data_IF_308279929852
#
_entry.id   IF_308279929852
#
_cell.length_a   1.000
_cell.length_b   1.000
_cell.length_c   1.000
_cell.angle_alpha   90.00
_cell.angle_beta   90.00
_cell.angle_gamma   90.00
#
_symmetry.space_group_name_H-M   'P 1'
#
loop_
_entity.id
_entity.type
_entity.pdbx_description
1 polymer ?
#
# COMPACT_ATOMS: atom_id res chain seq x y z
N UNK A 1 -2.35 -20.53 12.00
CA UNK A 1 -1.15 -19.95 10.90
C UNK A 1 -1.95 -18.19 10.32
N UNK A 2 -0.80 -17.45 10.20
CA UNK A 2 -1.72 -16.12 10.21
C UNK A 2 -1.94 -15.71 8.98
N UNK A 3 -3.22 -15.20 8.68
CA UNK A 3 -4.08 -14.88 7.30
C UNK A 3 -3.02 -13.05 7.10
N UNK A 4 -2.90 -12.86 5.60
CA UNK A 4 -1.90 -11.74 5.24
C UNK A 4 -2.85 -10.80 4.64
N UNK A 5 -2.87 -9.43 4.97
CA UNK A 5 -3.24 -8.80 4.14
C UNK A 5 -3.59 -8.78 2.73
N UNK A 6 -4.41 -7.57 1.68
CA UNK A 6 -4.32 -7.70 0.47
C UNK A 6 -3.28 -6.94 0.38
N UNK A 7 -2.92 -6.62 -1.09
CA UNK A 7 -1.49 -5.85 -1.49
C UNK A 7 -2.09 -5.09 -2.10
N UNK A 8 -1.32 -3.74 -2.67
CA UNK A 8 -1.53 -2.82 -3.39
C UNK A 8 -1.14 -2.57 -4.71
N UNK A 9 -1.48 -1.77 -5.75
CA UNK A 9 -1.19 -1.61 -6.94
C UNK A 9 -1.02 0.01 -7.01
N UNK A 10 0.15 0.54 -6.93
CA UNK A 10 0.47 1.98 -7.21
C UNK A 10 0.55 2.45 -8.71
N UNK A 11 0.01 3.92 -8.74
CA UNK A 11 0.84 4.53 -9.98
C UNK A 11 1.09 5.98 -9.44
N UNK A 12 2.74 6.08 -9.53
CA UNK A 12 3.01 7.66 -8.88
C UNK A 12 3.03 8.27 -10.23
N UNK A 13 2.73 9.75 -10.74
CA UNK A 13 2.85 10.17 -11.81
C UNK A 13 2.44 11.55 -11.41
N UNK A 14 3.14 12.15 -12.82
CA UNK A 14 3.18 13.65 -12.41
C UNK A 14 2.53 14.36 -13.71
N UNK A 15 2.29 15.28 -13.57
CA UNK A 15 1.54 16.25 -14.56
C UNK A 15 1.91 17.52 -14.92
N UNK A 16 2.17 17.58 -16.44
CA UNK A 16 2.22 19.67 -16.92
C UNK A 16 1.42 20.38 -16.48
N UNK A 17 0.30 20.18 -15.39
CA UNK A 17 -0.75 21.22 -15.33
C UNK A 17 -0.93 20.73 -13.78
N UNK A 18 -2.26 22.00 -13.49
CA UNK A 18 -3.05 21.60 -11.64
C UNK A 18 -4.53 20.98 -12.40
N UNK A 19 -4.66 20.47 -11.41
CA UNK A 19 -6.50 20.00 -11.33
C UNK A 19 -7.19 20.52 -10.17
N UNK A 20 -8.34 21.10 -10.26
CA UNK A 20 -8.68 21.88 -9.14
C UNK A 20 -9.34 21.10 -8.01
N UNK A 21 -10.51 19.79 -8.91
CA UNK A 21 -10.95 18.83 -7.97
C UNK A 21 -10.24 18.08 -6.85
N UNK A 22 -9.27 17.11 -7.56
CA UNK A 22 -8.51 16.57 -6.28
C UNK A 22 -8.14 17.31 -5.56
N UNK A 23 -9.39 16.99 -3.81
CA UNK A 23 -8.72 17.06 -2.72
C UNK A 23 -6.84 16.68 -2.62
N UNK A 24 -6.07 17.08 -1.34
CA UNK A 24 -5.13 16.37 -0.91
C UNK A 24 -5.37 15.14 -0.75
N UNK A 25 -6.55 14.40 -0.12
CA UNK A 25 -6.48 13.04 -0.31
C UNK A 25 -8.15 12.85 -1.13
N UNK A 26 -8.31 11.97 -2.04
CA UNK A 26 -9.24 11.52 -2.08
C UNK A 26 -9.94 10.26 -2.53
N UNK A 27 -10.75 9.92 -1.43
CA UNK A 27 -11.51 8.44 -2.08
C UNK A 27 -12.56 8.28 -3.28
N UNK A 28 -11.89 7.99 -4.44
CA UNK A 28 -12.95 7.80 -5.76
C UNK A 28 -13.43 6.16 -5.08
N UNK A 29 -15.15 6.51 -5.21
CA UNK A 29 -15.94 5.21 -5.34
C UNK A 29 -16.36 4.10 -5.84
N UNK A 30 -15.80 3.55 -6.51
CA UNK A 30 -16.53 2.70 -7.85
C UNK A 30 -17.96 2.22 -7.52
N UNK A 31 -18.86 1.54 -8.15
CA UNK A 31 -20.65 1.53 -8.09
C UNK A 31 -20.42 -0.13 -7.36
N UNK A 32 -19.35 -1.01 -7.16
CA UNK A 32 -19.58 -2.16 -6.68
C UNK A 32 -19.03 -2.70 -5.37
N UNK A 33 -18.97 -1.75 -4.05
CA UNK A 33 -18.13 -1.63 -2.93
C UNK A 33 -18.02 -3.39 -2.45
N UNK A 34 -18.82 -4.11 -2.51
CA UNK A 34 -19.05 -5.31 -1.68
C UNK A 34 -18.53 -6.60 -3.00
N UNK A 35 -18.58 -6.08 -3.89
CA UNK A 35 -18.06 -7.28 -5.20
C UNK A 35 -16.74 -6.82 -5.64
N UNK A 36 -16.07 -5.67 -5.33
CA UNK A 36 -15.11 -5.65 -5.50
C UNK A 36 -13.75 -6.36 -4.25
N UNK A 37 -14.40 -5.96 -3.17
CA UNK A 37 -14.16 -6.95 -2.11
C UNK A 37 -14.42 -8.38 -2.24
N UNK A 38 -15.50 -8.80 -2.61
CA UNK A 38 -15.03 -10.15 -2.98
C UNK A 38 -14.04 -10.80 -4.24
N UNK A 39 -14.20 -10.01 -5.19
CA UNK A 39 -12.90 -9.82 -6.16
C UNK A 39 -11.74 -10.43 -5.38
N UNK A 40 -11.27 -9.25 -4.36
CA UNK A 40 -9.84 -9.21 -4.21
C UNK A 40 -9.66 -10.21 -3.06
N UNK A 41 -10.43 -10.25 -2.19
CA UNK A 41 -10.45 -11.32 -1.00
C UNK A 41 -10.39 -12.57 -1.15
N UNK A 42 -11.58 -12.88 -2.43
CA UNK A 42 -12.13 -14.51 -2.13
C UNK A 42 -11.76 -14.50 -3.56
N UNK A 43 -12.09 -14.36 -4.60
CA UNK A 43 -11.73 -14.23 -6.12
C UNK A 43 -10.53 -14.13 -6.47
N UNK A 44 -9.48 -13.48 -5.83
CA UNK A 44 -8.70 -13.02 -5.96
C UNK A 44 -7.99 -12.89 -7.68
N UNK A 45 -8.98 -11.95 -8.23
CA UNK A 45 -9.02 -10.97 -9.68
C UNK A 45 -8.74 -10.09 -9.43
N UNK A 46 -8.45 -9.22 -10.81
CA UNK A 46 -8.48 -7.51 -10.40
C UNK A 46 -9.88 -7.70 -11.12
N UNK A 47 -9.95 -6.71 -10.64
CA UNK A 47 -11.72 -6.28 -10.78
C UNK A 47 -11.97 -5.14 -12.10
N UNK A 48 -12.97 -5.36 -12.66
CA UNK A 48 -12.84 -4.56 -13.88
C UNK A 48 -13.26 -2.59 -13.28
N UNK A 49 -13.55 -2.90 -12.47
CA UNK A 49 -14.16 -1.42 -11.92
C UNK A 49 -12.76 -1.17 -10.52
N UNK A 50 -13.32 0.04 -9.98
CA UNK A 50 -12.09 0.24 -9.45
C UNK A 50 -12.49 1.28 -8.18
N UNK A 51 -12.25 1.29 -6.22
CA UNK A 51 -12.18 2.02 -6.05
C UNK A 51 -10.93 2.43 -5.53
N UNK A 52 -10.43 3.68 -5.47
CA UNK A 52 -9.36 4.10 -5.69
C UNK A 52 -8.81 5.11 -4.68
N UNK A 53 -8.15 5.19 -4.06
CA UNK A 53 -7.31 6.39 -3.09
C UNK A 53 -6.45 7.08 -4.09
N UNK A 54 -6.54 8.49 -4.36
CA UNK A 54 -6.30 9.06 -5.30
C UNK A 54 -5.31 10.63 -3.93
N UNK A 55 -3.91 10.41 -4.04
CA UNK A 55 -3.17 11.45 -3.20
C UNK A 55 -2.65 12.67 -4.00
N UNK A 56 -2.62 13.88 -3.57
CA UNK A 56 -2.68 14.86 -4.58
C UNK A 56 -1.91 16.06 -3.51
N UNK A 57 -0.51 15.36 -3.18
CA UNK A 57 -0.11 16.46 -1.73
C UNK A 57 0.51 17.58 -2.19
N UNK A 58 0.67 17.94 -3.07
CA UNK A 58 0.63 19.59 -4.15
C UNK A 58 -0.41 20.39 -3.75
N UNK A 59 -1.47 19.84 -3.11
CA UNK A 59 -2.46 20.62 -2.72
C UNK A 59 -2.20 21.13 -1.44
N UNK A 60 -1.09 21.04 -0.68
CA UNK A 60 -0.98 21.18 0.42
C UNK A 60 0.73 22.04 0.32
N UNK A 61 1.78 21.01 -0.26
CA UNK A 61 2.96 21.65 -0.66
C UNK A 61 3.52 21.59 -1.74
N UNK A 62 2.97 23.02 -2.48
CA UNK A 62 3.89 22.78 -3.88
C UNK A 62 5.23 22.80 -4.30
N UNK A 63 5.83 22.69 -3.79
CA UNK A 63 7.21 22.35 -3.64
C UNK A 63 7.22 20.90 -4.61
N UNK A 64 6.68 20.15 -4.15
CA UNK A 64 6.98 18.30 -4.46
C UNK A 64 6.73 18.53 -6.05
N UNK A 65 6.44 19.77 -6.72
CA UNK A 65 6.31 19.42 -8.10
C UNK A 65 6.90 20.74 -8.47
N UNK A 66 7.27 20.72 -10.16
CA UNK A 66 7.59 21.80 -10.48
C UNK A 66 6.68 23.11 -10.72
N UNK A 67 7.09 24.16 -10.96
CA UNK A 67 6.13 25.31 -10.77
C UNK A 67 4.99 24.73 -11.87
N UNK A 68 3.42 25.14 -12.07
CA UNK A 68 2.50 24.59 -12.54
C UNK A 68 2.10 23.09 -13.02
N UNK A 69 2.95 22.18 -12.24
CA UNK A 69 3.28 21.20 -12.18
C UNK A 69 2.03 20.52 -11.44
N UNK A 70 1.82 19.09 -11.47
CA UNK A 70 1.11 18.63 -10.11
C UNK A 70 1.62 17.13 -10.18
N UNK A 71 1.44 16.49 -8.56
CA UNK A 71 2.11 14.87 -8.88
C UNK A 71 1.51 14.23 -7.88
N UNK A 72 1.19 13.28 -8.16
CA UNK A 72 -0.15 12.37 -7.61
C UNK A 72 0.39 10.94 -7.26
N UNK A 73 -0.15 10.08 -6.16
CA UNK A 73 0.19 8.71 -6.67
C UNK A 73 -1.33 8.14 -6.37
N UNK A 74 -1.90 6.82 -6.94
CA UNK A 74 -3.25 6.60 -7.19
C UNK A 74 -2.94 5.26 -6.08
N UNK A 75 -3.52 4.66 -5.55
CA UNK A 75 -3.88 3.32 -5.34
C UNK A 75 -4.78 2.52 -5.38
N UNK A 76 -5.00 1.51 -6.01
CA UNK A 76 -5.48 0.09 -6.11
C UNK A 76 -5.61 -1.09 -5.11
N UNK A 77 -6.45 -1.50 -4.36
CA UNK A 77 -6.82 -2.73 -3.63
C UNK A 77 -6.16 -3.68 -4.46
N UNK A 78 -5.71 -4.77 -4.75
CA UNK A 78 -5.47 -6.05 -5.08
C UNK A 78 -4.66 -7.53 -4.25
N UNK A 79 -4.87 -8.50 -5.26
CA UNK A 79 -4.82 -9.71 -4.30
C UNK A 79 -3.38 -9.48 -3.83
N UNK A 80 -2.70 -10.36 -2.81
CA UNK A 80 -1.53 -10.38 -2.38
C UNK A 80 -1.15 -11.34 -3.01
N UNK A 81 0.41 -11.81 -3.16
CA UNK A 81 0.96 -12.75 -4.11
C UNK A 81 0.90 -14.18 -3.63
N UNK A 82 0.97 -14.31 -2.17
CA UNK A 82 0.54 -15.64 -1.93
C UNK A 82 -0.96 -16.23 -1.68
N UNK A 83 -1.86 -15.45 -2.91
CA UNK A 83 -3.06 -15.93 -2.53
C UNK A 83 -3.41 -17.64 -3.86
N UNK A 84 -3.88 -18.64 -2.97
CA UNK A 84 -4.19 -19.56 -3.92
C UNK A 84 -5.24 -19.90 -5.11
N UNK A 85 -4.73 -20.02 -6.27
CA UNK A 85 -5.12 -19.82 -7.32
C UNK A 85 -3.91 -19.54 -8.86
N UNK A 86 -4.87 -19.18 -9.93
CA UNK A 86 -3.74 -18.35 -10.59
C UNK A 86 -3.09 -17.22 -10.62
N UNK A 87 -1.73 -17.37 -10.66
CA UNK A 87 -1.49 -15.96 -9.88
C UNK A 87 -1.19 -14.74 -11.30
N UNK A 88 -1.71 -13.78 -10.72
CA UNK A 88 -1.90 -12.37 -11.98
C UNK A 88 0.05 -12.39 -12.10
N UNK A 89 0.08 -12.45 -13.47
CA UNK A 89 1.29 -11.87 -14.21
C UNK A 89 1.74 -10.92 -14.58
N UNK A 90 2.10 -9.89 -13.65
CA UNK A 90 2.61 -8.96 -13.24
C UNK A 90 3.51 -8.14 -14.21
N UNK A 91 4.04 -8.71 -15.24
CA UNK A 91 4.93 -8.39 -16.06
C UNK A 91 3.77 -8.12 -17.50
N UNK A 92 2.93 -9.16 -17.23
CA UNK A 92 1.90 -8.76 -18.92
C UNK A 92 0.63 -7.77 -18.29
N UNK A 93 0.20 -7.57 -17.17
CA UNK A 93 -0.75 -6.97 -16.39
C UNK A 93 -0.64 -5.33 -16.02
N UNK A 94 0.45 -5.11 -15.85
CA UNK A 94 0.91 -4.07 -15.12
C UNK A 94 0.41 -2.69 -16.03
N UNK A 95 0.92 -2.44 -16.90
CA UNK A 95 0.55 -1.65 -18.01
C UNK A 95 -0.45 -0.97 -18.37
N UNK A 96 -1.78 -2.70 -19.00
CA UNK A 96 -2.68 -2.07 -19.43
C UNK A 96 -3.66 -2.08 -18.08
N UNK A 97 -3.83 -2.51 -17.08
CA UNK A 97 -4.03 -1.96 -15.48
C UNK A 97 -4.20 -0.84 -15.31
N UNK A 98 -2.76 -0.19 -15.08
CA UNK A 98 -2.65 1.44 -14.90
C UNK A 98 -2.85 1.79 -15.94
N UNK A 99 -3.60 1.67 -17.46
CA UNK A 99 -4.00 2.49 -18.49
C UNK A 99 -5.44 2.60 -17.99
N UNK A 100 -6.19 1.51 -17.55
CA UNK A 100 -7.57 1.10 -16.81
C UNK A 100 -7.95 2.39 -15.87
N UNK A 101 -7.16 2.15 -14.58
CA UNK A 101 -7.08 3.44 -13.77
C UNK A 101 -7.28 4.86 -14.38
N UNK A 102 -5.67 4.64 -15.22
CA UNK A 102 -5.54 6.64 -15.60
C UNK A 102 -7.26 6.65 -16.51
N UNK A 103 -7.63 6.13 -17.26
CA UNK A 103 -8.88 6.04 -17.80
C UNK A 103 -9.91 6.30 -17.21
N UNK A 104 -9.77 5.92 -15.86
CA UNK A 104 -11.05 5.85 -15.22
C UNK A 104 -10.99 7.17 -14.66
N UNK A 105 -9.46 7.35 -13.66
CA UNK A 105 -9.54 8.84 -13.06
C UNK A 105 -10.28 10.35 -14.33
N UNK A 106 -9.17 10.02 -15.59
CA UNK A 106 -9.25 10.89 -16.73
C UNK A 106 -11.24 10.98 -16.65
N UNK A 107 -11.88 10.46 -17.01
CA UNK A 107 -13.29 10.48 -16.89
C UNK A 107 -13.87 11.02 -15.91
N UNK A 108 -13.65 11.04 -15.17
CA UNK A 108 -14.45 11.81 -13.82
C UNK A 108 -13.82 12.81 -13.11
N UNK A 109 -12.14 13.06 -12.48
CA UNK A 109 -11.55 14.08 -11.47
C UNK A 109 -10.31 14.49 -12.38
N UNK A 110 -9.78 13.95 -13.01
CA UNK A 110 -8.55 14.48 -13.80
C UNK A 110 -8.39 14.64 -15.24
N UNK A 111 -9.20 15.18 -15.65
CA UNK A 111 -9.89 15.40 -16.86
C UNK A 111 -8.45 15.79 -18.04
N UNK A 112 -8.31 15.20 -18.97
CA UNK A 112 -7.13 15.00 -19.89
C UNK A 112 -6.12 14.28 -19.51
N UNK A 113 -6.03 13.65 -18.45
CA UNK A 113 -4.31 13.23 -17.55
C UNK A 113 -3.60 12.41 -18.73
N UNK A 114 -3.99 11.81 -19.40
CA UNK A 114 -2.76 11.03 -20.21
C UNK A 114 -2.42 11.88 -21.17
N UNK A 115 -3.10 12.85 -21.77
CA UNK A 115 -2.31 14.07 -22.67
C UNK A 115 -1.52 14.70 -21.58
N UNK A 116 -1.38 15.20 -20.43
CA UNK A 116 -0.88 15.69 -19.96
C UNK A 116 0.33 15.80 -18.52
N UNK A 117 0.50 14.22 -18.90
CA UNK A 117 1.35 12.97 -18.20
C UNK A 117 2.98 12.94 -18.60
N UNK A 118 3.32 13.40 -17.30
CA UNK A 118 5.02 13.82 -17.72
C UNK A 118 5.80 13.00 -17.35
N UNK A 119 5.71 11.82 -16.49
CA UNK A 119 6.18 11.04 -15.50
C UNK A 119 5.53 10.01 -15.20
N UNK A 120 5.45 8.56 -14.65
CA UNK A 120 4.26 7.73 -14.66
C UNK A 120 5.50 6.65 -14.06
N UNK A 121 5.79 6.00 -12.71
CA UNK A 121 5.97 4.92 -12.17
C UNK A 121 5.02 3.89 -11.78
N UNK A 122 5.02 2.52 -12.12
CA UNK A 122 4.14 1.78 -11.25
C UNK A 122 5.00 0.93 -10.30
N UNK A 123 4.07 0.33 -9.45
CA UNK A 123 3.99 -0.72 -8.39
C UNK A 123 3.60 -1.17 -7.62
N UNK A 124 4.01 -2.59 -8.34
CA UNK A 124 3.21 -3.66 -7.94
C UNK A 124 3.24 -4.62 -6.81
N UNK A 125 2.52 -5.78 -6.85
CA UNK A 125 2.91 -6.82 -5.20
C UNK A 125 4.10 -7.12 -5.66
N UNK A 126 4.74 -7.51 -6.51
CA UNK A 126 6.02 -8.04 -6.28
C UNK A 126 7.23 -7.06 -6.24
N UNK A 127 6.75 -5.48 -7.00
CA UNK A 127 7.94 -4.52 -6.28
C UNK A 127 8.06 -4.55 -4.72
N UNK A 128 6.90 -4.85 -3.59
CA UNK A 128 6.62 -4.70 -2.57
C UNK A 128 7.36 -5.87 -2.51
N UNK A 129 7.32 -7.14 -2.65
CA UNK A 129 8.01 -7.99 -1.99
C UNK A 129 9.54 -8.17 -2.42
N UNK A 130 9.86 -7.51 -3.80
CA UNK A 130 11.16 -7.48 -3.83
C UNK A 130 12.03 -6.10 -3.83
N UNK A 131 11.66 -5.65 -3.08
CA UNK A 131 12.41 -4.17 -2.46
C UNK A 131 11.52 -3.93 -1.47
N UNK A 132 10.85 -3.88 -0.82
CA UNK A 132 10.75 -3.85 0.46
C UNK A 132 10.54 -4.76 1.34
N UNK A 133 11.20 -5.93 0.99
CA UNK A 133 10.84 -7.44 1.63
C UNK A 133 9.76 -7.96 2.54
N UNK A 134 8.23 -7.58 1.81
CA UNK A 134 7.03 -7.50 2.40
C UNK A 134 7.09 -8.85 2.11
N UNK A 135 6.64 -9.86 2.58
CA UNK A 135 6.10 -11.54 2.12
C UNK A 135 5.06 -11.44 1.96
N UNK A 136 4.82 -12.55 0.70
CA UNK A 136 4.14 -12.70 -0.41
C UNK A 136 3.11 -10.82 -0.85
N UNK A 137 4.10 -9.72 -1.09
CA UNK A 137 3.69 -8.51 -1.67
C UNK A 137 2.36 -7.85 -0.72
N UNK A 138 2.48 -8.48 0.74
CA UNK A 138 1.28 -7.67 1.49
C UNK A 138 1.60 -6.34 1.99
N UNK A 139 0.77 -5.24 1.89
CA UNK A 139 0.56 -4.01 2.10
C UNK A 139 0.40 -3.69 3.46
N UNK A 140 0.32 -4.47 3.75
CA UNK A 140 -0.25 -4.17 5.61
C UNK A 140 -0.07 -5.27 6.47
N UNK A 141 1.06 -6.05 5.85
CA UNK A 141 1.60 -7.24 6.63
C UNK A 141 0.39 -8.11 6.82
N UNK A 142 -0.34 -8.24 8.02
CA UNK A 142 -1.18 -9.49 8.58
C UNK A 142 -3.09 -8.38 8.00
N UNK A 143 -3.62 -9.23 7.78
CA UNK A 143 -4.86 -9.19 7.83
C UNK A 143 -5.68 -8.50 8.77
N UNK A 144 -6.33 -7.04 9.16
CA UNK A 144 -6.62 -6.50 10.11
C UNK A 144 -8.03 -7.29 11.00
N UNK A 145 -7.76 -8.73 10.69
CA UNK A 145 -8.96 -9.46 11.30
C UNK A 145 -8.53 -8.97 12.95
N UNK A 146 -9.56 -9.35 13.95
CA UNK A 146 -9.23 -8.82 15.70
C UNK A 146 -8.85 -9.67 15.64
N UNK A 147 -8.94 -11.33 15.51
CA UNK A 147 -8.25 -12.44 16.65
C UNK A 147 -6.11 -11.80 15.64
N UNK A 148 -5.95 -10.75 14.75
CA UNK A 148 -4.91 -11.00 14.56
C UNK A 148 -4.26 -9.70 14.88
N UNK A 149 -5.21 -8.45 15.57
CA UNK A 149 -4.91 -7.15 15.64
C UNK A 149 -4.26 -7.13 17.25
N UNK A 150 -3.70 -5.63 17.07
CA UNK A 150 -3.35 -5.28 18.38
C UNK A 150 -2.50 -5.66 19.17
N UNK A 151 -3.28 -6.35 20.47
CA UNK A 151 -2.73 -7.65 21.58
C UNK A 151 -2.39 -8.63 20.91
N UNK A 152 -3.05 -9.15 19.88
CA UNK A 152 -2.90 -10.60 18.95
C UNK A 152 -1.73 -10.49 17.95
N UNK A 153 -1.08 -9.38 17.97
CA UNK A 153 0.17 -9.52 16.83
C UNK A 153 0.89 -10.35 17.52
N UNK A 154 2.57 -10.75 16.96
CA UNK A 154 3.54 -10.90 17.14
C UNK A 154 3.91 -10.38 18.15
N UNK A 155 4.75 -10.39 19.34
CA UNK A 155 4.89 -9.50 20.14
C UNK A 155 7.00 -9.31 20.16
N UNK A 156 7.00 -7.88 20.71
CA UNK A 156 8.34 -7.54 20.23
C UNK A 156 9.67 -8.48 20.61
N UNK A 157 9.51 -9.65 21.42
CA UNK A 157 10.17 -10.45 22.43
C UNK A 157 9.97 -12.02 21.61
N UNK A 158 10.59 -12.24 20.85
CA UNK A 158 10.28 -13.65 20.27
C UNK A 158 10.23 -14.85 21.81
N UNK A 159 9.51 -15.46 21.59
CA UNK A 159 9.20 -16.55 22.34
C UNK A 159 9.56 -17.82 22.05
N UNK A 160 10.33 -17.97 20.97
CA UNK A 160 11.11 -19.50 20.64
C UNK A 160 12.44 -18.67 20.17
N UNK A 161 13.19 -18.30 20.36
CA UNK A 161 14.69 -17.27 20.07
C UNK A 161 15.00 -16.50 21.20
N UNK A 162 15.95 -16.76 22.01
CA UNK A 162 16.75 -15.95 22.90
C UNK A 162 17.45 -14.92 22.24
N UNK A 163 17.34 -13.55 23.14
CA UNK A 163 18.33 -12.77 22.23
C UNK A 163 17.48 -11.94 20.90
N UNK A 164 16.63 -12.67 20.51
CA UNK A 164 15.87 -12.29 19.14
C UNK A 164 14.73 -10.99 19.48
N UNK A 165 14.89 -10.16 18.89
CA UNK A 165 13.48 -8.92 19.25
C UNK A 165 12.58 -8.77 17.89
N UNK A 166 11.71 -8.06 17.98
CA UNK A 166 11.00 -8.18 16.63
C UNK A 166 10.45 -6.54 16.32
N UNK A 167 10.49 -5.84 15.62
CA UNK A 167 9.71 -4.27 15.53
C UNK A 167 9.31 -4.14 14.05
N UNK A 168 8.31 -3.35 13.70
CA UNK A 168 7.53 -3.04 12.67
C UNK A 168 6.09 -3.04 12.90
N UNK A 169 5.91 -3.11 11.38
CA UNK A 169 4.29 -3.06 11.25
C UNK A 169 3.82 -4.45 11.30
N UNK A 170 4.48 -5.39 11.52
CA UNK A 170 4.00 -7.04 11.68
C UNK A 170 3.41 -7.03 12.70
N UNK A 171 4.58 -6.14 13.95
CA UNK A 171 5.01 -6.76 15.42
C UNK A 171 3.54 -5.87 16.24
N UNK A 172 3.45 -5.94 17.35
CA UNK A 172 3.06 -5.11 18.47
C UNK A 172 3.82 -3.72 18.50
N UNK A 173 3.03 -2.59 18.27
CA UNK A 173 1.44 -2.91 18.82
C UNK A 173 0.31 -2.65 17.07
N UNK A 174 1.26 -2.43 16.21
CA UNK A 174 0.76 -2.94 14.83
C UNK A 174 1.10 -1.94 13.49
N UNK A 175 0.66 -1.95 12.41
CA UNK A 175 1.27 -1.23 11.40
C UNK A 175 0.58 0.84 11.12
N UNK A 176 0.71 0.94 10.33
CA UNK A 176 1.07 2.43 10.07
C UNK A 176 2.13 3.04 10.82
N UNK A 177 2.22 4.32 10.35
CA UNK A 177 3.57 5.15 11.02
C UNK A 177 3.82 5.16 12.44
N UNK A 178 2.62 5.17 12.95
CA UNK A 178 2.85 5.35 14.40
C UNK A 178 2.83 4.35 14.90
N UNK A 179 1.97 3.08 14.82
CA UNK A 179 1.85 1.69 14.98
C UNK A 179 4.27 1.32 14.97
N UNK A 180 4.18 1.68 14.27
CA UNK A 180 6.11 0.84 13.85
C UNK A 180 6.70 2.24 14.68
N UNK A 181 6.37 2.71 15.20
CA UNK A 181 7.64 4.03 15.81
C UNK A 181 7.30 3.66 17.66
N UNK A 182 5.80 3.29 17.68
CA UNK A 182 5.55 2.94 19.06
C UNK A 182 6.15 1.31 19.09
N UNK A 183 6.35 0.25 18.20
CA UNK A 183 7.12 -0.86 18.20
C UNK A 183 8.48 -0.68 18.52
N UNK A 184 9.11 0.28 17.78
CA UNK A 184 10.28 0.42 18.20
C UNK A 184 10.54 1.30 19.32
N UNK A 185 9.87 2.12 19.56
CA UNK A 185 10.01 2.68 21.42
C UNK A 185 9.57 1.60 22.21
N UNK A 186 9.24 0.37 22.04
CA UNK A 186 8.65 -0.58 23.18
C UNK A 186 10.05 -1.52 23.12
N UNK A 187 10.86 -1.24 22.40
CA UNK A 187 12.19 -2.21 21.87
C UNK A 187 13.45 -1.48 23.15
N UNK A 188 13.00 -0.36 23.69
CA UNK A 188 14.51 0.02 24.84
C UNK A 188 13.53 -0.27 26.44
N UNK A 189 12.20 -0.49 26.68
CA UNK A 189 11.89 -2.09 27.50
C UNK A 189 12.45 -3.17 27.52
N UNK A 190 12.60 -3.66 26.50
CA UNK A 190 12.50 -5.05 26.69
C UNK A 190 14.00 -5.76 26.38
N UNK A 191 14.61 -4.70 25.27
CA UNK A 191 16.55 -5.16 25.39
C UNK A 191 17.28 -4.85 26.29
N UNK A 192 17.75 -5.62 27.00
CA UNK A 192 18.54 -6.02 28.13
C UNK A 192 19.53 -4.97 27.40
N UNK A 193 19.89 -3.73 28.17
CA UNK A 193 21.06 -3.41 28.83
C UNK A 193 22.39 -3.80 28.12
N UNK A 194 23.15 -3.74 26.86
CA UNK A 194 24.47 -4.25 26.33
C UNK A 194 25.11 -4.67 27.65
N UNK A 195 25.56 -5.56 27.89
CA UNK A 195 26.76 -5.83 28.92
C UNK A 195 28.02 -5.31 28.71
N UNK A 196 28.55 -4.36 29.24
CA UNK A 196 30.19 -4.51 28.97
C UNK A 196 30.88 -5.45 28.64
N UNK A 197 31.73 -5.52 27.30
CA UNK A 197 32.24 -6.26 27.09
C UNK A 197 33.82 -6.08 27.88
N UNK A 198 33.81 -6.97 28.97
CA UNK A 198 35.28 -6.63 29.01
C UNK A 198 36.52 -7.40 28.95
#
# INVERSE_FOLDING_TARGET
KMRYSMSLFLIYFGTNRTYPDPAHHTIWLGPRYKGLLDDIFKNRILAEDFSLYLHAPTRTDPSLAPKGHECFYVLSPVPHLGAPGDQIDWEKEKESYADRILVALEKTIVPDLRKHLVSKLIFTPKDFESRLDAHVGSAFQFEPILTQSAWFRPHNVSEDVRGLFLCGAGTHPGAGVPGVLSSAKLLERVIPNPTPQL
#
